data_IF_475639510744
#
_entry.id   IF_475639510744
#
_cell.length_a   1.000
_cell.length_b   1.000
_cell.length_c   1.000
_cell.angle_alpha   90.00
_cell.angle_beta   90.00
_cell.angle_gamma   90.00
#
_symmetry.space_group_name_H-M   'P 1'
#
loop_
_entity.id
_entity.type
_entity.pdbx_description
1 polymer ?
#
# COMPACT_ATOMS: atom_id res chain seq x y z
N UNK A 1 -7.06 -20.30 0.09
CA UNK A 1 -6.33 -20.23 1.41
C UNK A 1 -5.15 -19.46 1.48
N UNK A 2 -4.76 -19.66 -0.27
CA UNK A 2 -2.89 -18.92 0.14
C UNK A 2 -3.13 -17.09 -0.18
N UNK A 3 -4.23 -16.81 -0.72
CA UNK A 3 -4.63 -15.33 -0.86
C UNK A 3 -4.32 -14.18 0.69
N UNK A 4 -5.04 -14.99 1.99
CA UNK A 4 -4.68 -14.63 3.06
C UNK A 4 -4.00 -14.48 3.73
N UNK A 5 -2.91 -16.05 3.58
CA UNK A 5 -1.40 -15.47 4.13
C UNK A 5 -0.38 -14.46 3.73
N UNK A 6 -0.75 -14.21 2.23
CA UNK A 6 -0.05 -13.16 1.51
C UNK A 6 -0.40 -11.87 2.17
N UNK A 7 -1.56 -11.96 2.31
CA UNK A 7 -2.11 -9.96 3.25
C UNK A 7 -1.25 -10.17 4.55
N UNK A 8 -1.01 -10.88 5.55
CA UNK A 8 -0.80 -11.38 6.54
C UNK A 8 0.74 -11.17 6.59
N UNK A 9 1.32 -11.08 5.64
CA UNK A 9 3.36 -11.56 5.20
C UNK A 9 3.29 -10.13 5.14
N UNK A 10 2.34 -9.42 4.19
CA UNK A 10 2.86 -8.21 3.81
C UNK A 10 2.35 -6.94 5.09
N UNK A 11 1.71 -6.98 5.63
CA UNK A 11 0.91 -6.29 6.38
C UNK A 11 2.16 -6.33 7.96
N UNK A 12 2.74 -7.38 8.12
CA UNK A 12 3.86 -7.42 8.88
C UNK A 12 5.34 -7.17 8.52
N UNK A 13 5.88 -7.07 7.46
CA UNK A 13 6.65 -6.59 6.58
C UNK A 13 6.46 -5.04 6.36
N UNK A 14 5.34 -4.26 6.27
CA UNK A 14 5.20 -3.04 6.22
C UNK A 14 5.10 -2.49 7.52
N UNK A 15 4.80 -2.85 8.33
CA UNK A 15 4.82 -2.24 9.79
C UNK A 15 6.60 -1.75 10.31
N UNK A 16 7.53 -3.04 9.65
CA UNK A 16 8.51 -3.07 9.71
C UNK A 16 9.59 -2.22 9.09
N UNK A 17 8.72 -2.03 7.99
CA UNK A 17 9.50 -0.72 7.20
C UNK A 17 8.69 0.21 7.63
N UNK A 18 8.36 1.02 8.27
CA UNK A 18 7.45 2.28 8.64
C UNK A 18 8.26 2.49 9.81
N UNK A 19 8.56 1.22 10.77
CA UNK A 19 9.81 1.17 12.01
C UNK A 19 11.11 1.82 11.08
N UNK A 20 11.64 1.36 10.17
CA UNK A 20 13.02 1.76 9.51
C UNK A 20 12.60 3.25 8.85
N UNK A 21 11.50 3.44 8.34
CA UNK A 21 11.83 4.67 6.95
C UNK A 21 10.71 5.41 7.23
N UNK A 22 9.77 5.22 8.29
CA UNK A 22 8.90 6.16 8.73
C UNK A 22 7.55 5.81 7.58
N UNK A 23 6.49 6.62 8.04
CA UNK A 23 5.21 7.12 7.91
C UNK A 23 5.23 6.84 6.26
N UNK A 24 5.98 7.27 5.82
CA UNK A 24 5.42 7.19 4.23
C UNK A 24 6.93 7.03 3.32
N UNK A 25 6.82 5.74 2.75
CA UNK A 25 7.89 5.40 2.26
C UNK A 25 7.58 4.57 1.24
N UNK A 26 8.67 4.76 0.10
CA UNK A 26 8.82 3.64 -1.76
C UNK A 26 8.65 2.45 -1.71
N UNK A 27 8.48 1.42 -1.86
CA UNK A 27 8.21 0.01 -2.03
C UNK A 27 8.71 -0.24 -3.76
N UNK A 28 9.61 -0.84 -4.51
CA UNK A 28 10.27 -1.26 -5.64
C UNK A 28 9.03 -2.61 -5.49
N UNK A 29 7.50 -2.54 -6.38
CA UNK A 29 7.05 -4.20 -6.45
C UNK A 29 7.62 -4.91 -7.89
N UNK A 30 8.52 -5.14 -8.06
CA UNK A 30 9.20 -5.44 -9.86
C UNK A 30 9.86 -4.37 -10.23
N UNK A 31 9.00 -4.14 -11.54
CA UNK A 31 9.16 -2.68 -12.22
C UNK A 31 8.57 -1.36 -11.83
N UNK A 32 7.31 -1.92 -10.88
CA UNK A 32 6.56 -0.80 -10.54
C UNK A 32 7.11 -0.19 -9.55
N UNK A 33 6.82 0.99 -9.09
CA UNK A 33 7.32 2.40 -8.16
C UNK A 33 6.21 2.38 -7.16
N UNK A 34 5.97 1.77 -6.00
CA UNK A 34 4.83 2.22 -4.90
C UNK A 34 5.42 2.72 -3.67
N UNK A 35 4.42 4.14 -3.69
CA UNK A 35 4.39 4.51 -2.58
C UNK A 35 3.47 3.93 -1.53
N UNK A 36 3.77 3.91 -0.50
CA UNK A 36 3.01 3.33 0.94
C UNK A 36 3.18 4.39 1.82
N UNK A 37 1.23 4.59 2.20
CA UNK A 37 1.05 5.43 3.10
C UNK A 37 0.59 4.79 4.71
N UNK A 38 1.66 5.02 5.37
CA UNK A 38 1.22 4.03 6.91
C UNK A 38 0.79 5.31 8.06
N UNK A 39 -0.07 4.66 8.98
CA UNK A 39 -0.59 5.38 9.99
C UNK A 39 -2.01 6.17 9.58
N UNK A 40 -2.25 6.94 11.09
CA UNK A 40 -3.92 7.30 10.69
C UNK A 40 -3.74 8.64 10.02
N UNK A 41 -3.02 9.51 10.43
CA UNK A 41 -2.80 11.00 10.20
C UNK A 41 -3.13 10.68 9.03
N UNK A 42 -1.20 10.35 8.05
CA UNK A 42 -0.77 10.64 6.58
C UNK A 42 -2.15 9.71 6.36
N UNK A 43 -2.38 8.98 6.13
CA UNK A 43 -4.06 8.39 5.69
C UNK A 43 -5.15 8.69 5.39
N UNK A 44 -5.26 9.61 6.48
CA UNK A 44 -6.23 10.84 6.64
C UNK A 44 -6.20 11.68 5.94
N UNK A 45 -5.24 12.58 5.65
CA UNK A 45 -4.64 13.41 4.92
C UNK A 45 -4.42 13.26 3.03
N UNK A 46 -4.60 12.18 3.04
CA UNK A 46 -4.16 11.90 1.78
C UNK A 46 -5.76 11.12 1.10
N UNK A 47 -6.35 10.46 2.00
CA UNK A 47 -7.86 9.86 1.81
C UNK A 47 -8.98 11.18 2.10
N UNK A 48 -8.84 11.78 2.56
CA UNK A 48 -9.89 12.76 3.33
C UNK A 48 -9.65 14.05 2.86
N UNK A 49 -8.21 14.71 3.03
CA UNK A 49 -8.03 16.57 2.77
C UNK A 49 -7.64 16.19 1.54
N UNK A 50 -6.59 15.46 0.83
CA UNK A 50 -6.54 15.21 -0.29
C UNK A 50 -7.27 14.53 -1.60
N UNK A 51 -8.41 13.66 -1.17
CA UNK A 51 -8.99 12.84 -1.86
C UNK A 51 -9.20 13.57 -3.21
N UNK A 52 -8.91 14.36 -3.50
CA UNK A 52 -9.45 14.60 -5.22
C UNK A 52 -7.87 14.51 -5.78
N UNK A 53 -6.91 14.63 -5.19
CA UNK A 53 -5.57 13.69 -5.98
C UNK A 53 -5.32 13.02 -5.81
N UNK A 54 -5.63 11.91 -4.64
CA UNK A 54 -5.51 10.52 -4.26
C UNK A 54 -6.48 9.92 -4.74
N UNK A 55 -7.56 10.07 -5.08
CA UNK A 55 -8.78 9.71 -6.02
C UNK A 55 -8.79 8.46 -7.30
N UNK A 56 -7.20 8.77 -7.92
CA UNK A 56 -6.80 7.82 -8.77
C UNK A 56 -6.67 6.45 -8.29
N UNK A 57 -7.48 5.47 -9.29
CA UNK A 57 -7.11 4.38 -8.93
C UNK A 57 -5.50 3.56 -9.81
N UNK A 58 -4.65 2.97 -8.90
CA UNK A 58 -3.77 2.15 -9.34
C UNK A 58 -3.84 1.02 -10.43
N UNK A 59 -3.82 1.10 -11.68
CA UNK A 59 -3.55 -0.24 -12.16
C UNK A 59 -2.42 -1.01 -12.07
N UNK A 60 -2.58 -2.24 -11.17
CA UNK A 60 -1.61 -2.76 -10.55
C UNK A 60 -2.13 -4.23 -11.19
N UNK A 61 -1.95 -4.57 -12.70
CA UNK A 61 -2.56 -5.87 -13.04
C UNK A 61 -1.92 -7.26 -12.14
N UNK A 62 -1.20 -7.11 -11.34
CA UNK A 62 -0.97 -8.84 -10.60
C UNK A 62 -1.86 -8.37 -9.05
N UNK A 63 -2.56 -6.92 -8.82
CA UNK A 63 -3.22 -6.83 -7.58
C UNK A 63 -4.78 -7.01 -8.25
N UNK A 64 -4.91 -6.40 -9.57
CA UNK A 64 -6.36 -6.75 -9.98
C UNK A 64 -6.62 -8.29 -10.18
N UNK A 65 -5.53 -8.76 -10.55
CA UNK A 65 -5.92 -10.56 -11.09
C UNK A 65 -6.06 -11.44 -9.60
N UNK A 66 -5.19 -10.99 -8.20
CA UNK A 66 -4.61 -11.57 -7.19
C UNK A 66 -6.30 -11.14 -6.46
N UNK A 67 -7.32 -10.02 -6.84
CA UNK A 67 -8.37 -9.73 -6.40
C UNK A 67 -9.38 -10.08 -6.89
N UNK A 68 -9.73 -10.32 -8.13
CA UNK A 68 -10.94 -10.24 -8.78
C UNK A 68 -10.79 -12.25 -8.48
N UNK A 69 -10.28 -12.98 -7.99
CA UNK A 69 -10.49 -14.72 -7.38
C UNK A 69 -10.23 -15.00 -5.98
#
# INVERSE_FOLDING_TARGET
>A
MIKFQMWCSLCSSFLQLNKKYGPIFTVHLGPQKVVVLYGYDVVKEALIDNGEVFSGRGLLPLIEKLFKG
#
